data_IF_517660973854
#
_entry.id   IF_517660973854
#
_cell.length_a   1.000
_cell.length_b   1.000
_cell.length_c   1.000
_cell.angle_alpha   90.00
_cell.angle_beta   90.00
_cell.angle_gamma   90.00
#
_symmetry.space_group_name_H-M   'P 1'
#
loop_
_entity.id
_entity.type
_entity.pdbx_description
1 polymer ?
#
# COMPACT_ATOMS: atom_id res chain seq x y z
N UNK A 1 30.82 28.76 -67.15
CA UNK A 1 32.24 28.14 -66.91
C UNK A 1 32.41 28.16 -65.48
N UNK A 2 31.78 27.77 -64.34
CA UNK A 2 32.40 27.20 -63.01
C UNK A 2 31.55 25.69 -62.39
N UNK A 3 32.47 24.81 -62.30
CA UNK A 3 32.80 23.50 -61.57
C UNK A 3 31.40 22.58 -61.67
N UNK A 4 32.15 21.39 -61.49
CA UNK A 4 31.43 19.97 -60.60
C UNK A 4 31.61 20.03 -58.96
N UNK A 5 31.50 19.24 -58.22
CA UNK A 5 30.60 18.16 -58.52
C UNK A 5 29.47 17.25 -57.69
N UNK A 6 29.36 16.10 -57.93
CA UNK A 6 27.96 15.33 -57.20
C UNK A 6 28.38 15.02 -55.27
N UNK A 7 26.72 15.08 -54.93
CA UNK A 7 26.61 13.51 -54.08
C UNK A 7 25.76 12.61 -54.46
N UNK A 8 25.98 11.59 -54.35
CA UNK A 8 24.29 10.88 -54.39
C UNK A 8 24.11 10.28 -52.82
N UNK A 9 23.47 9.01 -52.30
CA UNK A 9 21.82 9.55 -52.55
C UNK A 9 21.45 8.83 -51.14
N UNK A 10 19.73 8.47 -50.66
CA UNK A 10 19.24 7.91 -49.75
C UNK A 10 18.15 8.79 -49.48
N UNK A 11 16.80 9.28 -49.85
CA UNK A 11 15.31 8.64 -49.31
C UNK A 11 15.51 8.34 -47.39
N UNK A 12 14.87 8.80 -46.84
CA UNK A 12 13.93 8.40 -46.06
C UNK A 12 13.24 9.48 -45.23
N UNK A 13 11.94 10.15 -45.75
CA UNK A 13 10.75 10.55 -45.39
C UNK A 13 10.30 9.93 -44.39
N UNK A 14 9.63 9.68 -43.09
CA UNK A 14 8.31 10.58 -43.14
C UNK A 14 8.59 10.77 -41.62
N UNK A 15 8.04 11.96 -40.82
CA UNK A 15 6.98 12.68 -40.43
C UNK A 15 6.04 11.79 -39.42
N UNK A 16 6.11 12.25 -38.41
CA UNK A 16 4.80 11.96 -37.45
C UNK A 16 3.38 12.18 -37.54
N UNK A 17 2.66 11.30 -37.45
CA UNK A 17 1.13 12.20 -37.15
C UNK A 17 0.61 11.44 -35.65
N UNK A 18 0.57 11.68 -34.57
CA UNK A 18 -0.39 11.61 -33.50
C UNK A 18 -1.93 10.76 -33.95
N UNK A 19 -2.57 9.92 -33.31
CA UNK A 19 -3.30 9.47 -33.56
C UNK A 19 -4.36 9.08 -32.03
N UNK A 20 -4.66 9.62 -31.42
CA UNK A 20 -5.10 9.66 -30.05
C UNK A 20 -6.79 8.51 -30.36
N UNK A 21 -6.84 7.56 -30.32
CA UNK A 21 -8.63 6.79 -30.41
C UNK A 21 -8.73 6.48 -29.00
N UNK A 22 -9.46 7.03 -28.19
CA UNK A 22 -10.12 6.54 -26.95
C UNK A 22 -11.11 5.94 -27.78
N UNK A 23 -11.89 4.80 -26.63
CA UNK A 23 -13.18 4.90 -26.08
C UNK A 23 -13.50 2.77 -26.28
N UNK A 24 -13.03 2.43 -24.97
CA UNK A 24 -14.24 1.51 -24.02
C UNK A 24 -14.73 0.19 -25.18
N UNK A 25 -14.63 -0.86 -24.17
CA UNK A 25 -15.61 -1.69 -23.52
C UNK A 25 -16.55 -2.64 -24.57
N UNK A 26 -16.33 -3.90 -24.26
CA UNK A 26 -17.20 -4.91 -24.16
C UNK A 26 -16.75 -5.89 -23.89
N UNK A 27 -17.22 -6.34 -22.82
CA UNK A 27 -16.99 -7.39 -21.72
C UNK A 27 -16.44 -8.85 -22.11
N UNK A 28 -15.30 -9.04 -22.27
CA UNK A 28 -15.21 -10.85 -21.34
C UNK A 28 -15.22 -10.82 -19.78
N UNK A 29 -15.79 -11.04 -19.12
CA UNK A 29 -15.12 -11.59 -17.64
C UNK A 29 -14.36 -12.93 -18.04
N UNK A 30 -13.41 -12.92 -18.45
CA UNK A 30 -12.24 -14.29 -17.83
C UNK A 30 -12.06 -13.98 -16.75
N UNK A 31 -12.72 -14.93 -15.79
CA UNK A 31 -11.92 -15.13 -14.35
C UNK A 31 -11.02 -16.21 -14.49
N UNK A 32 -9.64 -16.10 -14.92
CA UNK A 32 -8.56 -16.25 -14.94
C UNK A 32 -7.92 -15.04 -13.64
N UNK A 33 -8.35 -15.45 -12.65
CA UNK A 33 -6.81 -15.04 -12.01
C UNK A 33 -5.50 -15.45 -12.67
N UNK A 34 -4.19 -14.55 -12.89
CA UNK A 34 -3.46 -14.16 -13.32
C UNK A 34 -2.59 -15.61 -12.35
N UNK A 35 -2.10 -16.88 -12.89
CA UNK A 35 -1.88 -17.79 -12.01
C UNK A 35 -0.69 -17.48 -12.50
N UNK A 36 -0.31 -17.39 -11.51
CA UNK A 36 1.51 -17.18 -11.35
C UNK A 36 2.01 -15.90 -10.13
N UNK A 37 1.00 -14.50 -9.99
CA UNK A 37 1.63 -13.48 -9.08
C UNK A 37 1.68 -14.01 -7.73
N UNK A 38 2.77 -14.09 -6.60
CA UNK A 38 2.75 -14.24 -5.66
C UNK A 38 2.42 -13.09 -4.98
N UNK A 39 0.90 -13.35 -3.40
CA UNK A 39 0.75 -12.62 -2.84
C UNK A 39 2.15 -11.93 -2.26
N UNK A 40 2.17 -10.48 -1.80
CA UNK A 40 3.04 -9.45 -1.48
C UNK A 40 3.43 -10.95 -0.03
N UNK A 41 3.03 -10.90 0.73
CA UNK A 41 3.71 -11.91 1.47
C UNK A 41 4.29 -12.96 1.13
N UNK A 42 4.21 -13.63 0.80
CA UNK A 42 4.95 -14.59 0.28
C UNK A 42 6.33 -14.19 -1.11
N UNK A 43 5.72 -12.76 -1.70
CA UNK A 43 7.02 -12.52 -2.70
C UNK A 43 7.95 -12.28 -1.87
N UNK A 44 7.52 -11.63 -0.74
CA UNK A 44 8.48 -10.82 0.39
C UNK A 44 9.62 -11.93 0.89
N UNK A 45 8.93 -13.25 1.23
CA UNK A 45 9.26 -14.19 1.70
C UNK A 45 10.50 -15.16 0.74
N UNK A 46 9.82 -14.91 -0.04
CA UNK A 46 11.27 -15.36 -1.38
C UNK A 46 11.92 -14.39 -1.78
N UNK A 47 12.00 -13.12 -1.73
CA UNK A 47 12.86 -12.24 -1.33
C UNK A 47 13.87 -12.16 -0.68
N UNK A 48 13.49 -12.23 0.54
CA UNK A 48 14.56 -12.39 1.64
C UNK A 48 15.14 -13.50 1.54
N UNK A 49 14.51 -14.76 0.94
CA UNK A 49 15.39 -15.86 1.14
C UNK A 49 15.91 -16.67 -0.20
N UNK A 50 15.69 -15.69 -1.17
CA UNK A 50 16.51 -15.84 -2.21
C UNK A 50 17.99 -16.00 -2.21
N UNK A 51 18.32 -16.86 -2.81
CA UNK A 51 19.78 -17.26 -2.92
C UNK A 51 20.41 -17.12 -4.20
N UNK A 52 21.57 -17.34 -4.33
CA UNK A 52 22.12 -16.72 -5.83
C UNK A 52 22.01 -18.16 -6.49
N UNK A 53 21.75 -18.48 -7.72
CA UNK A 53 21.33 -19.12 -8.82
C UNK A 53 22.63 -19.84 -10.01
N UNK A 54 23.10 -20.31 -9.69
CA UNK A 54 24.61 -20.38 -10.32
C UNK A 54 23.84 -20.47 -11.98
N UNK A 55 23.07 -21.42 -12.01
CA UNK A 55 22.11 -21.79 -13.73
C UNK A 55 21.49 -20.45 -14.43
N UNK A 56 21.07 -19.23 -13.31
CA UNK A 56 20.57 -17.90 -14.06
C UNK A 56 21.53 -17.22 -14.03
N UNK A 57 22.76 -17.20 -13.80
CA UNK A 57 24.05 -16.25 -13.69
C UNK A 57 23.37 -15.01 -12.74
N UNK A 58 24.16 -14.21 -12.75
CA UNK A 58 24.29 -12.98 -12.11
C UNK A 58 23.09 -11.84 -12.61
N UNK A 59 22.85 -11.79 -14.30
CA UNK A 59 22.05 -10.98 -14.84
C UNK A 59 20.36 -11.97 -14.39
N UNK A 60 20.25 -12.70 -14.52
CA UNK A 60 19.34 -13.52 -14.36
C UNK A 60 18.95 -13.24 -12.91
N UNK A 61 19.57 -13.92 -11.69
CA UNK A 61 19.11 -13.79 -10.32
C UNK A 61 19.33 -11.84 -10.10
N UNK A 62 19.48 -11.08 -10.41
CA UNK A 62 19.25 -9.63 -10.15
C UNK A 62 17.72 -9.49 -11.16
N UNK A 63 17.38 -10.03 -12.04
CA UNK A 63 16.17 -9.86 -12.38
C UNK A 63 15.37 -10.65 -11.90
N UNK A 64 15.70 -11.32 -11.14
CA UNK A 64 14.41 -12.73 -10.35
C UNK A 64 14.00 -11.84 -8.90
N UNK A 65 15.13 -10.63 -8.70
CA UNK A 65 15.23 -10.15 -7.13
C UNK A 65 14.44 -8.67 -7.53
N UNK A 66 14.28 -8.27 -8.74
CA UNK A 66 13.95 -7.08 -8.94
C UNK A 66 12.50 -7.39 -8.93
N UNK A 67 12.05 -8.47 -9.41
CA UNK A 67 10.34 -9.17 -9.50
C UNK A 67 9.35 -9.49 -8.49
N UNK A 68 10.61 -10.17 -7.52
CA UNK A 68 10.11 -10.16 -6.14
C UNK A 68 9.99 -9.45 -5.36
N UNK A 69 10.84 -8.09 -5.34
CA UNK A 69 10.94 -6.72 -4.65
C UNK A 69 9.80 -6.04 -5.42
N UNK A 70 9.36 -6.17 -6.67
CA UNK A 70 8.17 -5.30 -7.65
C UNK A 70 6.96 -5.94 -7.03
N UNK A 71 7.11 -7.13 -6.78
CA UNK A 71 5.81 -7.86 -6.13
C UNK A 71 5.62 -7.66 -4.80
N UNK A 72 6.58 -7.72 -3.73
CA UNK A 72 6.31 -6.98 -2.30
C UNK A 72 6.11 -5.98 -2.34
N UNK A 73 6.55 -5.25 -2.68
CA UNK A 73 6.93 -3.62 -2.71
C UNK A 73 5.24 -3.14 -3.32
N UNK A 74 4.95 -3.14 -4.81
CA UNK A 74 3.58 -3.08 -4.92
C UNK A 74 3.74 -1.41 -5.95
N UNK A 75 4.85 -1.16 -6.41
CA UNK A 75 5.68 0.55 -6.53
C UNK A 75 4.92 1.57 -7.37
N UNK A 76 3.71 0.43 -8.30
CA UNK A 76 3.16 0.59 -9.26
C UNK A 76 1.38 1.63 -8.26
N UNK A 77 1.29 0.49 -7.11
CA UNK A 77 0.30 1.02 -6.25
C UNK A 77 0.78 2.10 -4.59
N UNK A 78 2.05 2.05 -4.46
CA UNK A 78 2.28 2.58 -3.14
C UNK A 78 2.85 3.66 -3.37
N UNK A 79 3.44 4.83 -3.15
CA UNK A 79 4.07 6.14 -3.16
C UNK A 79 5.22 5.67 -2.31
N UNK A 80 6.15 6.24 -2.63
CA UNK A 80 7.90 6.40 -2.06
C UNK A 80 7.34 6.27 -0.75
N UNK A 81 6.78 6.96 0.50
CA UNK A 81 6.25 6.95 1.94
C UNK A 81 5.96 5.59 1.98
N UNK A 82 5.03 5.38 1.23
CA UNK A 82 4.32 4.03 1.83
C UNK A 82 5.52 2.77 1.69
N UNK A 83 5.95 3.23 0.87
CA UNK A 83 7.26 1.90 1.01
C UNK A 83 8.42 1.79 2.03
N UNK A 84 9.21 3.10 2.09
CA UNK A 84 9.52 3.32 3.05
C UNK A 84 9.14 2.85 4.24
N UNK A 85 7.65 3.20 5.00
CA UNK A 85 6.82 2.36 5.67
C UNK A 85 7.21 0.85 5.51
N UNK A 86 6.70 0.54 4.58
CA UNK A 86 6.83 -1.16 4.66
C UNK A 86 8.33 -1.50 5.14
N UNK A 87 9.09 -1.01 4.83
CA UNK A 87 10.58 -1.58 4.69
C UNK A 87 10.93 -1.00 6.59
N UNK A 88 10.07 -0.09 6.92
CA UNK A 88 10.23 0.21 8.52
C UNK A 88 9.53 -0.49 9.00
N UNK A 89 7.90 -1.18 8.74
CA UNK A 89 7.43 -2.36 9.72
C UNK A 89 8.33 -3.76 9.07
N UNK A 90 8.68 -3.99 8.45
CA UNK A 90 9.58 -5.66 8.30
C UNK A 90 10.68 -5.26 9.43
N UNK A 91 11.65 -3.76 9.38
CA UNK A 91 12.55 -4.10 10.36
C UNK A 91 12.19 -4.13 11.71
N UNK A 92 10.89 -3.28 12.23
CA UNK A 92 10.46 -3.41 13.25
C UNK A 92 9.90 -4.99 13.71
N UNK A 93 9.22 -5.58 12.85
CA UNK A 93 9.07 -7.18 13.16
C UNK A 93 10.20 -7.72 13.63
N UNK A 94 11.31 -7.66 12.91
CA UNK A 94 12.72 -8.41 12.84
C UNK A 94 13.04 -8.07 14.40
N UNK A 95 13.15 -6.89 15.31
CA UNK A 95 13.92 -6.56 16.46
C UNK A 95 12.72 -7.09 17.34
N UNK A 96 11.44 -7.25 17.28
CA UNK A 96 10.77 -7.27 18.49
C UNK A 96 10.98 -8.58 18.98
N UNK A 97 11.24 -9.10 20.22
CA UNK A 97 11.00 -10.07 21.09
C UNK A 97 10.19 -10.68 20.91
N UNK A 98 10.57 -12.22 20.83
CA UNK A 98 9.74 -13.21 20.77
C UNK A 98 7.94 -13.26 21.35
N UNK A 99 8.34 -13.10 22.09
CA UNK A 99 6.22 -12.68 23.51
C UNK A 99 5.94 -11.67 22.47
N UNK A 100 6.69 -10.81 22.17
CA UNK A 100 6.02 -9.54 21.60
C UNK A 100 5.12 -9.79 20.29
N UNK A 101 5.94 -10.47 19.28
CA UNK A 101 5.56 -11.34 18.26
C UNK A 101 4.53 -12.48 17.98
N UNK A 102 4.92 -12.97 19.34
CA UNK A 102 3.41 -13.73 19.54
C UNK A 102 2.01 -13.62 19.67
N UNK A 103 2.14 -12.26 20.55
CA UNK A 103 1.00 -11.64 19.94
C UNK A 103 0.61 -11.05 18.77
N UNK A 104 1.32 -11.19 17.73
CA UNK A 104 1.07 -10.27 16.83
C UNK A 104 0.70 -11.80 15.15
N UNK A 105 0.76 -12.77 15.86
CA UNK A 105 0.33 -14.35 15.43
C UNK A 105 -0.77 -13.86 14.41
N UNK A 106 -1.04 -14.24 13.33
CA UNK A 106 -2.37 -14.57 12.92
C UNK A 106 -3.03 -13.39 12.29
N UNK A 107 -2.43 -12.14 12.96
CA UNK A 107 -2.59 -10.77 12.04
C UNK A 107 -2.17 -10.29 10.88
N UNK A 108 -3.14 -9.56 10.19
CA UNK A 108 -2.60 -8.86 8.97
C UNK A 108 -2.13 -7.35 9.26
N UNK A 109 -0.85 -7.12 9.54
CA UNK A 109 -0.49 -5.97 9.70
C UNK A 109 0.27 -5.07 8.32
N UNK A 110 -0.63 -3.77 8.61
CA UNK A 110 -0.26 -2.94 6.86
C UNK A 110 0.47 -1.80 7.36
N UNK A 111 0.69 -0.88 8.69
CA UNK A 111 1.87 -0.36 8.71
C UNK A 111 2.25 -0.21 10.50
N UNK A 112 3.23 0.38 11.00
CA UNK A 112 3.91 0.25 12.37
C UNK A 112 2.79 0.62 13.22
N UNK A 113 2.41 1.77 12.79
CA UNK A 113 1.10 1.85 13.94
C UNK A 113 0.16 1.19 14.18
N UNK A 114 -0.26 -0.35 13.70
CA UNK A 114 -1.20 -0.92 13.82
C UNK A 114 -0.45 -2.07 14.70
N UNK A 115 0.27 -2.29 14.33
CA UNK A 115 1.68 -3.05 15.08
C UNK A 115 1.37 -2.77 17.03
N UNK A 116 2.11 -1.25 16.83
CA UNK A 116 2.02 -0.54 17.95
C UNK A 116 0.91 -0.70 18.83
N UNK A 117 0.07 -0.22 18.22
CA UNK A 117 -1.50 -0.39 18.99
C UNK A 117 -1.43 -1.51 19.90
N UNK A 118 -1.59 -2.53 18.66
CA UNK A 118 -2.05 -3.83 18.98
C UNK A 118 -0.82 -4.20 20.46
N UNK A 119 0.17 -4.43 20.50
CA UNK A 119 0.88 -4.15 21.69
C UNK A 119 0.79 -3.19 22.76
N UNK A 120 0.50 -2.35 22.35
CA UNK A 120 0.16 -1.58 23.60
C UNK A 120 -1.43 -1.87 24.13
N UNK A 121 -1.83 -2.44 23.08
CA UNK A 121 -3.21 -2.58 23.84
C UNK A 121 -4.58 -2.02 23.61
N UNK A 122 -3.98 -0.63 22.87
CA UNK A 122 -4.93 0.40 23.28
C UNK A 122 -6.14 0.30 22.26
N UNK A 123 -7.50 0.26 22.26
CA UNK A 123 -8.65 -0.10 21.84
C UNK A 123 -8.76 0.86 20.60
N UNK A 124 -9.19 0.22 19.32
CA UNK A 124 -9.09 0.82 18.74
C UNK A 124 -10.50 1.70 18.41
N UNK A 125 -10.47 2.55 18.85
CA UNK A 125 -11.51 3.95 19.15
C UNK A 125 -12.12 4.19 18.35
N UNK A 126 -13.65 3.08 17.58
CA UNK A 126 -14.28 2.98 16.72
C UNK A 126 -15.38 4.13 17.43
N UNK A 127 -15.24 5.14 17.58
CA UNK A 127 -16.14 6.49 17.96
C UNK A 127 -16.04 7.23 17.68
N UNK A 128 -16.59 7.04 15.88
CA UNK A 128 -17.29 8.23 15.30
C UNK A 128 -19.03 7.65 15.34
N UNK A 129 -19.73 7.53 15.96
CA UNK A 129 -21.03 7.60 15.92
C UNK A 129 -21.45 8.34 17.30
N UNK A 130 -21.71 9.38 16.83
CA UNK A 130 -21.74 10.86 17.88
C UNK A 130 -22.62 10.56 18.54
N UNK A 131 -22.73 10.76 20.07
CA UNK A 131 -23.94 10.60 20.70
C UNK A 131 -25.22 11.13 20.80
N UNK A 132 -26.33 10.91 20.18
CA UNK A 132 -27.60 11.64 20.08
C UNK A 132 -27.97 11.31 21.73
N UNK A 133 -27.97 12.09 22.28
CA UNK A 133 -28.88 12.88 23.43
C UNK A 133 -28.56 14.17 24.57
N UNK A 134 -28.32 15.08 23.54
CA UNK A 134 -29.26 16.63 24.36
C UNK A 134 -30.29 16.46 24.74
N UNK A 135 -31.22 16.20 25.37
CA UNK A 135 -31.44 17.15 26.48
C UNK A 135 -32.01 16.09 28.10
N UNK A 136 -31.32 16.41 28.46
CA UNK A 136 -31.60 16.06 30.71
C UNK A 136 -31.64 17.87 30.97
N UNK A 137 -32.70 18.35 30.85
CA UNK A 137 -32.88 19.59 31.99
C UNK A 137 -33.17 19.53 33.49
N UNK A 138 -32.00 19.83 34.16
CA UNK A 138 -32.58 19.80 35.61
C UNK A 138 -33.51 20.80 36.68
N UNK A 139 -34.22 19.99 37.14
CA UNK A 139 -35.19 20.57 38.45
C UNK A 139 -34.78 21.72 38.49
N UNK A 140 -36.44 22.45 38.67
CA UNK A 140 -36.36 23.90 39.04
C UNK A 140 -36.26 23.41 40.62
N UNK A 141 -35.67 24.08 41.45
CA UNK A 141 -36.17 24.19 42.84
C UNK A 141 -36.69 25.39 43.49
N UNK A 142 -38.19 25.02 44.17
CA UNK A 142 -38.80 26.46 44.86
C UNK A 142 -38.67 26.22 45.97
N UNK A 143 -38.44 26.77 46.89
CA UNK A 143 -37.49 27.10 48.23
C UNK A 143 -38.86 26.97 49.78
N UNK A 144 -37.85 26.03 51.09
CA UNK A 144 -38.54 26.32 51.92
C UNK A 144 -38.90 27.49 52.56
N UNK A 145 -39.86 27.22 53.47
CA UNK A 145 -40.05 28.17 54.55
C UNK A 145 -40.51 29.55 54.24
N UNK A 146 -41.86 29.85 54.96
CA UNK A 146 -42.48 30.56 56.12
C UNK A 146 -43.74 30.44 56.28
N UNK A 147 -44.10 29.43 57.24
CA UNK A 147 -44.42 30.08 58.98
C UNK A 147 -45.65 31.00 58.98
N UNK A 148 -46.58 29.93 59.54
CA UNK A 148 -47.56 30.69 60.94
C UNK A 148 -48.54 31.26 60.50
N UNK A 149 -49.57 31.17 61.73
CA UNK A 149 -50.52 30.68 62.63
C UNK A 149 -52.15 30.92 62.51
N UNK A 150 -53.11 30.28 62.99
CA UNK A 150 -54.20 31.22 64.04
C UNK A 150 -55.59 29.91 63.88
#
# INVERSE_FOLDING_TARGET
MLSEPVPTPQEQEQLGAVKLEEEEASGQEDTRRPVGRPRPEVAHQLFRCFQYQEDMGPRGSLSRLRELCHHWLQPSLHTKKQILELLVLEQFLSVLPPHLLGRLQGQQLRDGEEVVLLLEGVPRDVSHVGPLELEAEPRTRRNLNQKSPM
#
